data_IF_463330923002
#
_entry.id   IF_463330923002
#
_cell.length_a   1.000
_cell.length_b   1.000
_cell.length_c   1.000
_cell.angle_alpha   90.00
_cell.angle_beta   90.00
_cell.angle_gamma   90.00
#
_symmetry.space_group_name_H-M   'P 1'
#
loop_
_entity.id
_entity.type
_entity.pdbx_description
1 polymer ?
#
# COMPACT_ATOMS: atom_id res chain seq x y z
N UNK A 1 -8.19 -12.39 -5.08
CA UNK A 1 -7.06 -12.56 -3.78
C UNK A 1 -5.84 -13.19 -4.11
N UNK A 2 -5.04 -11.90 -3.67
CA UNK A 2 -3.50 -12.72 -4.25
C UNK A 2 -3.15 -11.81 -2.43
N UNK A 3 -2.17 -12.84 -2.09
CA UNK A 3 -1.26 -12.51 -1.00
C UNK A 3 0.33 -13.24 -0.87
N UNK A 4 0.99 -11.99 -1.02
CA UNK A 4 2.36 -12.34 -1.01
C UNK A 4 2.98 -11.85 0.49
N UNK A 5 3.83 -13.36 0.83
CA UNK A 5 4.93 -12.63 1.67
C UNK A 5 6.82 -12.48 1.32
N UNK A 6 7.01 -11.05 2.15
CA UNK A 6 8.58 -10.69 1.03
C UNK A 6 8.70 -10.93 2.87
N UNK A 7 10.19 -11.33 2.88
CA UNK A 7 10.79 -11.11 4.08
C UNK A 7 12.03 -10.20 3.41
N UNK A 8 12.46 -9.35 4.56
CA UNK A 8 13.34 -8.27 4.20
C UNK A 8 15.03 -8.89 5.69
N UNK A 9 15.88 -9.99 5.20
CA UNK A 9 16.70 -10.29 6.21
C UNK A 9 17.61 -9.42 5.72
N UNK A 10 18.89 -8.93 6.58
CA UNK A 10 19.69 -8.14 6.90
C UNK A 10 20.86 -9.39 7.18
N UNK A 11 21.60 -9.27 6.32
CA UNK A 11 22.56 -10.41 5.97
C UNK A 11 23.97 -10.33 6.70
N UNK A 12 23.86 -9.04 7.87
CA UNK A 12 25.08 -8.24 8.56
C UNK A 12 25.75 -8.85 9.94
N UNK A 13 24.62 -9.74 10.54
CA UNK A 13 25.36 -10.51 12.04
C UNK A 13 25.84 -11.82 11.95
N UNK A 14 26.70 -11.74 12.23
CA UNK A 14 27.43 -13.29 12.65
C UNK A 14 26.92 -13.36 14.11
N UNK A 15 26.78 -15.02 14.15
CA UNK A 15 25.77 -15.33 14.92
C UNK A 15 26.38 -14.97 16.45
N UNK A 16 25.35 -14.04 17.04
CA UNK A 16 25.53 -13.88 18.52
C UNK A 16 25.10 -14.84 19.03
N UNK A 17 24.87 -15.53 20.83
CA UNK A 17 24.60 -16.62 21.39
C UNK A 17 23.26 -16.80 20.82
N UNK A 18 22.33 -17.20 20.74
CA UNK A 18 20.73 -17.17 20.69
C UNK A 18 20.32 -17.28 22.00
N UNK A 19 19.57 -16.49 22.66
CA UNK A 19 17.98 -16.12 23.39
C UNK A 19 17.89 -16.92 23.30
N UNK A 20 17.75 -18.41 24.13
CA UNK A 20 16.72 -19.32 24.09
C UNK A 20 15.26 -18.56 23.97
N UNK A 21 14.60 -17.48 24.72
CA UNK A 21 13.58 -16.73 24.64
C UNK A 21 13.11 -15.73 23.10
N UNK A 22 14.27 -15.62 22.38
CA UNK A 22 13.94 -14.99 21.29
C UNK A 22 12.81 -16.07 20.27
N UNK A 23 11.93 -15.32 19.82
CA UNK A 23 11.08 -16.15 18.78
C UNK A 23 11.93 -16.73 17.35
N UNK A 24 11.22 -17.59 16.78
CA UNK A 24 11.43 -18.26 15.88
C UNK A 24 12.29 -17.36 14.32
N UNK A 25 11.42 -16.07 14.25
CA UNK A 25 11.52 -15.00 13.20
C UNK A 25 11.63 -13.19 14.01
N UNK A 26 12.58 -13.59 15.51
CA UNK A 26 13.41 -12.10 15.83
C UNK A 26 13.58 -11.56 15.00
N UNK A 27 13.96 -10.45 15.18
CA UNK A 27 14.35 -9.70 14.08
C UNK A 27 14.23 -9.75 12.74
N UNK A 28 13.44 -10.31 12.21
CA UNK A 28 13.08 -10.36 11.07
C UNK A 28 11.71 -9.40 10.74
N UNK A 29 11.91 -8.72 9.34
CA UNK A 29 10.41 -7.77 8.97
C UNK A 29 9.96 -9.06 7.96
N UNK A 30 8.25 -8.72 8.17
CA UNK A 30 7.82 -9.68 7.69
C UNK A 30 6.91 -8.73 6.73
N UNK A 31 6.89 -8.39 5.29
CA UNK A 31 5.86 -7.39 4.33
C UNK A 31 4.49 -8.84 3.91
N UNK A 32 3.66 -8.33 4.58
CA UNK A 32 2.25 -9.46 4.06
C UNK A 32 1.38 -7.98 2.99
N UNK A 33 1.26 -8.79 2.01
CA UNK A 33 0.42 -7.23 0.89
C UNK A 33 -0.85 -8.19 0.52
N UNK A 34 -2.25 -7.40 0.18
CA UNK A 34 -3.06 -7.89 -0.49
C UNK A 34 -3.30 -6.77 -1.86
N UNK A 35 -3.40 -6.90 -2.57
CA UNK A 35 -4.18 -6.43 -3.95
C UNK A 35 -5.61 -6.66 -4.47
N UNK A 36 -6.52 -6.22 -5.38
CA UNK A 36 -7.49 -6.25 -6.02
C UNK A 36 -8.39 -7.24 -5.38
N UNK A 37 -8.80 -7.32 -3.74
CA UNK A 37 -9.45 -7.79 -2.70
C UNK A 37 -10.66 -8.14 -3.76
N UNK A 38 -11.37 -6.78 -4.24
CA UNK A 38 -12.91 -6.99 -4.70
C UNK A 38 -13.74 -7.16 -4.28
N UNK A 39 -13.47 -6.93 -2.47
CA UNK A 39 -14.91 -7.71 -1.82
C UNK A 39 -14.61 -8.73 -1.50
N UNK A 40 -13.91 -9.48 -1.56
CA UNK A 40 -13.57 -10.80 -1.20
C UNK A 40 -13.60 -11.01 0.41
N UNK A 41 -14.18 -10.71 1.28
CA UNK A 41 -14.45 -10.48 2.38
C UNK A 41 -13.66 -11.52 3.58
N UNK A 42 -13.98 -12.88 3.12
CA UNK A 42 -13.44 -13.85 3.17
C UNK A 42 -12.35 -13.67 3.62
N UNK A 43 -11.44 -13.02 3.03
CA UNK A 43 -9.72 -13.43 2.94
C UNK A 43 -9.54 -12.50 4.27
N UNK A 44 -10.29 -11.90 4.83
CA UNK A 44 -9.63 -11.09 6.07
C UNK A 44 -9.42 -11.56 7.38
N UNK A 45 -10.46 -12.16 7.40
CA UNK A 45 -9.72 -13.42 8.59
C UNK A 45 -8.45 -13.69 8.43
N UNK A 46 -7.91 -14.51 7.37
CA UNK A 46 -7.44 -15.05 6.91
C UNK A 46 -5.82 -14.82 6.87
N UNK A 47 -6.22 -13.65 6.19
CA UNK A 47 -4.80 -12.57 6.45
C UNK A 47 -4.47 -11.94 8.23
N UNK A 48 -5.90 -11.60 8.61
CA UNK A 48 -5.90 -11.40 10.15
C UNK A 48 -4.80 -12.42 11.52
N UNK A 49 -5.57 -13.57 10.73
CA UNK A 49 -4.62 -14.91 11.38
C UNK A 49 -3.05 -14.90 10.98
N UNK A 50 -2.69 -14.48 10.17
CA UNK A 50 -1.52 -15.05 9.17
C UNK A 50 -0.52 -14.08 9.88
N UNK A 51 -1.11 -12.66 10.25
CA UNK A 51 -0.49 -11.64 10.88
C UNK A 51 -0.11 -12.06 12.35
N UNK A 52 -0.94 -12.62 12.56
CA UNK A 52 -1.11 -12.89 14.49
C UNK A 52 0.00 -14.16 14.70
N UNK A 53 0.46 -15.31 13.44
CA UNK A 53 1.02 -16.30 14.06
C UNK A 53 2.91 -15.70 13.44
N UNK A 54 2.89 -14.62 12.40
CA UNK A 54 4.10 -14.08 12.46
C UNK A 54 4.46 -13.12 13.33
N UNK A 55 3.77 -12.61 13.49
CA UNK A 55 3.87 -11.54 15.55
C UNK A 55 4.42 -12.57 16.10
N UNK A 56 3.07 -13.56 16.73
CA UNK A 56 3.86 -14.55 17.77
C UNK A 56 4.96 -15.27 17.38
N UNK A 57 5.65 -15.44 16.41
CA UNK A 57 6.70 -16.20 15.86
C UNK A 57 7.79 -14.91 15.90
N UNK A 58 7.96 -13.46 16.60
CA UNK A 58 8.52 -13.07 17.03
C UNK A 58 8.95 -12.01 15.79
N UNK A 59 8.47 -12.03 14.69
CA UNK A 59 8.39 -11.00 13.92
C UNK A 59 7.94 -9.91 13.75
N UNK A 60 8.67 -8.39 13.22
CA UNK A 60 7.71 -6.80 12.61
C UNK A 60 7.01 -7.44 11.61
N UNK A 61 5.83 -7.34 11.87
CA UNK A 61 5.07 -7.39 10.44
C UNK A 61 4.39 -6.12 10.20
N UNK A 62 4.29 -5.82 9.03
CA UNK A 62 3.50 -4.70 8.03
C UNK A 62 2.85 -5.19 7.43
N UNK A 63 1.15 -4.96 7.30
CA UNK A 63 0.33 -5.44 6.54
C UNK A 63 -0.55 -4.04 5.84
N UNK A 64 -0.12 -4.31 4.32
CA UNK A 64 -0.25 -3.45 3.56
C UNK A 64 -1.41 -3.81 2.44
N UNK A 65 -2.57 -2.72 1.65
CA UNK A 65 -3.07 -3.33 0.59
C UNK A 65 -2.37 -2.35 -0.61
N UNK A 66 -2.56 -2.94 -1.68
CA UNK A 66 -2.08 -2.30 -3.26
C UNK A 66 -3.16 -1.75 -3.51
N UNK A 67 -4.42 -1.75 -3.42
CA UNK A 67 -5.51 -1.09 -3.84
C UNK A 67 -6.90 -1.87 -4.45
N UNK A 68 -8.00 -1.26 -4.77
CA UNK A 68 -8.91 -2.52 -5.80
C UNK A 68 -9.85 -3.31 -4.60
N UNK A 69 -10.04 -2.57 -2.88
CA UNK A 69 -10.63 -3.09 -2.08
C UNK A 69 -12.24 -2.90 -1.97
N UNK A 70 -12.66 -1.13 -2.40
CA UNK A 70 -14.04 -0.49 -1.85
C UNK A 70 -14.70 -1.48 -3.05
N UNK A 71 -14.97 -2.35 -4.12
CA UNK A 71 -15.81 -2.69 -4.65
C UNK A 71 -15.43 -4.18 -5.18
N UNK A 72 -16.81 -4.79 -5.49
CA UNK A 72 -16.82 -5.95 -6.00
C UNK A 72 -17.90 -6.97 -5.75
N UNK A 73 -18.01 -7.46 -4.44
CA UNK A 73 -18.98 -8.67 -4.13
C UNK A 73 -19.88 -7.37 -3.83
N UNK A 74 -21.58 -8.04 -3.46
CA UNK A 74 -22.57 -7.17 -2.92
C UNK A 74 -22.63 -6.78 -1.75
N UNK A 75 -22.18 -7.52 -0.60
CA UNK A 75 -21.69 -6.82 0.82
C UNK A 75 -20.88 -5.65 0.42
N UNK A 76 -19.15 -5.51 0.22
CA UNK A 76 -19.21 -4.05 0.21
C UNK A 76 -19.39 -3.03 -1.21
N UNK A 77 -20.09 -3.64 -2.04
CA UNK A 77 -20.60 -2.35 -3.21
C UNK A 77 -21.71 -2.04 -2.84
N UNK A 78 -22.84 -2.90 -1.76
CA UNK A 78 -23.69 -1.87 -1.27
C UNK A 78 -23.47 -0.74 -0.42
N UNK A 79 -22.64 -1.19 0.19
CA UNK A 79 -21.72 0.05 1.96
C UNK A 79 -21.21 0.78 0.91
N UNK A 80 -20.67 1.07 -0.50
CA UNK A 80 -19.67 1.67 -0.97
C UNK A 80 -18.64 1.93 -0.18
N UNK A 81 -17.85 0.70 0.09
CA UNK A 81 -16.71 0.35 0.54
C UNK A 81 -16.64 0.30 2.41
N UNK A 82 -17.46 0.85 2.76
CA UNK A 82 -17.87 1.10 3.89
C UNK A 82 -17.14 0.00 4.74
N UNK A 83 -17.48 -1.68 4.78
CA UNK A 83 -17.37 -2.48 5.07
C UNK A 83 -16.44 -3.43 4.55
N UNK A 84 -15.61 -2.44 3.99
CA UNK A 84 -14.32 -3.11 3.60
C UNK A 84 -13.34 -2.65 4.49
N UNK A 85 -13.69 -1.30 4.44
CA UNK A 85 -12.55 -0.44 5.21
C UNK A 85 -13.31 -0.92 6.71
N UNK A 86 -14.09 -1.39 7.53
CA UNK A 86 -14.20 -1.85 8.72
C UNK A 86 -13.70 -3.30 9.31
N UNK A 87 -13.48 -4.17 8.02
CA UNK A 87 -13.26 -5.20 8.07
C UNK A 87 -11.04 -5.31 8.02
N UNK A 88 -10.84 -4.49 7.28
CA UNK A 88 -9.88 -3.87 7.48
C UNK A 88 -9.24 -3.16 8.62
N UNK A 89 -9.90 -2.69 9.30
CA UNK A 89 -9.36 -2.08 10.49
C UNK A 89 -9.37 -3.45 11.62
N UNK A 90 -9.98 -4.03 11.66
CA UNK A 90 -10.36 -5.60 12.13
C UNK A 90 -9.07 -6.59 12.19
N UNK A 91 -8.54 -6.58 10.46
CA UNK A 91 -7.74 -7.34 9.95
C UNK A 91 -6.15 -6.56 10.83
N UNK A 92 -6.40 -5.49 11.00
CA UNK A 92 -5.26 -4.61 11.51
C UNK A 92 -4.33 -4.63 10.43
N UNK A 93 -4.55 -3.87 9.20
CA UNK A 93 -4.04 -3.34 8.58
C UNK A 93 -3.36 -1.79 8.51
N UNK A 94 -2.11 -1.93 8.27
CA UNK A 94 -1.25 -0.70 8.49
C UNK A 94 -1.73 0.44 7.77
N UNK A 95 -0.88 0.07 6.08
CA UNK A 95 -1.06 1.27 5.02
C UNK A 95 -1.59 0.61 3.86
N UNK A 96 -2.18 1.27 3.23
CA UNK A 96 -2.72 1.21 1.73
C UNK A 96 -2.80 2.24 0.44
N UNK A 97 -2.98 2.07 -0.85
CA UNK A 97 -2.41 2.72 -1.76
C UNK A 97 -4.08 2.41 -2.28
N UNK A 98 -4.32 3.16 -3.24
CA UNK A 98 -5.42 3.26 -4.40
C UNK A 98 -5.56 2.84 -5.67
N UNK A 99 -6.45 1.43 -5.86
CA UNK A 99 -6.51 1.23 -7.45
C UNK A 99 -7.42 2.74 -7.87
N UNK A 100 -7.85 1.67 -9.05
CA UNK A 100 -9.08 2.65 -10.16
C UNK A 100 -10.59 2.27 -9.70
N UNK A 101 -10.92 1.39 -8.78
CA UNK A 101 -12.19 0.93 -8.42
C UNK A 101 -12.50 2.08 -6.51
N UNK A 102 -11.26 2.74 -6.48
CA UNK A 102 -11.29 3.59 -4.92
C UNK A 102 -12.20 4.85 -5.78
N UNK A 103 -12.50 4.82 -6.94
CA UNK A 103 -13.04 6.41 -7.52
C UNK A 103 -14.21 6.08 -7.62
N UNK A 104 -15.06 4.41 -7.66
CA UNK A 104 -16.53 4.24 -8.12
C UNK A 104 -17.50 5.38 -7.47
N UNK A 105 -17.08 5.44 -6.59
CA UNK A 105 -18.28 6.34 -5.83
C UNK A 105 -17.84 7.57 -5.46
N UNK A 106 -17.07 7.92 -5.95
CA UNK A 106 -16.76 9.58 -5.74
C UNK A 106 -15.51 9.65 -4.58
N UNK A 107 -15.19 10.59 -4.72
CA UNK A 107 -14.53 11.34 -3.73
C UNK A 107 -14.96 11.66 -2.02
N UNK A 108 -16.23 12.27 -2.62
CA UNK A 108 -16.63 12.44 -1.03
C UNK A 108 -17.09 10.98 -0.21
N UNK A 109 -17.10 10.00 -0.78
CA UNK A 109 -17.60 8.28 -0.34
C UNK A 109 -16.21 8.53 0.34
N UNK A 110 -14.85 8.18 -1.01
CA UNK A 110 -13.65 8.33 0.19
C UNK A 110 -13.22 8.65 1.45
N UNK A 111 -13.63 9.95 1.45
CA UNK A 111 -13.43 10.91 2.26
C UNK A 111 -14.07 10.50 3.42
N UNK A 112 -15.44 9.84 3.44
CA UNK A 112 -16.06 9.55 4.74
C UNK A 112 -15.79 8.04 4.76
N UNK A 113 -15.90 7.07 4.47
CA UNK A 113 -15.06 6.03 4.64
C UNK A 113 -13.71 6.06 5.34
N UNK A 114 -13.17 6.16 4.79
CA UNK A 114 -11.54 6.72 5.32
C UNK A 114 -11.64 7.67 6.27
N UNK A 115 -12.28 8.54 6.58
CA UNK A 115 -12.22 9.02 7.81
C UNK A 115 -12.52 7.78 9.40
N UNK A 116 -12.55 7.25 8.57
CA UNK A 116 -13.07 5.92 10.04
C UNK A 116 -12.17 4.69 9.71
N UNK A 117 -11.14 4.81 8.71
CA UNK A 117 -9.94 3.76 8.36
C UNK A 117 -8.47 4.41 9.64
N UNK A 118 -8.62 3.07 10.67
CA UNK A 118 -7.17 3.21 11.35
C UNK A 118 -6.19 2.46 10.84
N UNK A 119 -5.97 2.36 9.40
CA UNK A 119 -4.74 2.74 8.95
C UNK A 119 -4.63 3.46 8.10
N UNK A 120 -3.21 4.02 7.56
CA UNK A 120 -2.83 4.80 6.76
C UNK A 120 -2.85 4.22 5.28
N UNK A 121 -3.47 5.60 4.69
CA UNK A 121 -3.68 5.86 2.96
C UNK A 121 -2.69 6.66 2.75
N UNK A 122 -1.98 6.05 1.61
CA UNK A 122 -0.72 7.25 0.74
C UNK A 122 -1.01 7.03 -0.41
N UNK A 123 -1.17 7.92 -1.18
CA UNK A 123 -1.07 7.80 -2.75
C UNK A 123 -0.45 9.28 -2.99
N UNK A 124 0.88 9.22 -3.68
CA UNK A 124 1.50 10.18 -3.60
C UNK A 124 1.38 11.16 -5.59
N UNK A 125 0.96 10.30 -6.16
CA UNK A 125 0.59 10.87 -7.73
C UNK A 125 -1.46 11.59 -7.70
N UNK A 126 -2.14 11.44 -7.09
CA UNK A 126 -3.38 11.91 -6.65
C UNK A 126 -3.44 13.37 -6.60
N UNK A 127 -3.84 14.50 -7.73
CA UNK A 127 -4.15 15.78 -6.65
C UNK A 127 -5.61 16.04 -6.94
N UNK A 128 -6.47 16.75 -6.27
CA UNK A 128 -7.64 17.56 -5.58
C UNK A 128 -7.36 18.56 -6.05
N UNK A 129 -8.30 19.11 -6.85
CA UNK A 129 -8.07 20.57 -7.49
C UNK A 129 -6.68 21.32 -7.56
N UNK A 130 -5.68 20.59 -7.78
CA UNK A 130 -4.40 20.82 -8.08
C UNK A 130 -3.40 20.70 -6.79
N UNK A 131 -4.23 20.29 -5.41
CA UNK A 131 -3.25 20.04 -4.31
C UNK A 131 -3.21 18.45 -4.45
N UNK A 132 -2.17 18.15 -3.45
CA UNK A 132 -2.29 16.38 -2.92
C UNK A 132 -3.36 16.23 -2.30
N UNK A 133 -4.01 15.12 -2.99
CA UNK A 133 -5.36 14.94 -2.51
C UNK A 133 -5.50 13.78 -1.16
N UNK A 134 -4.03 13.09 -0.66
CA UNK A 134 -3.68 12.07 0.26
C UNK A 134 -2.04 12.23 0.87
N UNK A 135 -1.97 11.87 1.50
CA UNK A 135 -0.26 11.84 2.40
C UNK A 135 0.19 11.09 0.96
N UNK A 136 1.31 11.63 0.61
CA UNK A 136 2.55 10.83 -0.05
C UNK A 136 3.06 9.59 0.10
N UNK A 137 3.77 10.15 1.50
CA UNK A 137 4.42 8.83 2.17
C UNK A 137 3.83 8.55 3.45
N UNK A 138 4.65 7.75 4.08
CA UNK A 138 4.59 7.42 5.41
C UNK A 138 5.82 6.69 5.84
N UNK A 139 6.18 7.01 7.07
CA UNK A 139 7.67 6.75 7.66
C UNK A 139 6.97 5.77 8.94
N UNK A 140 7.08 4.51 9.06
CA UNK A 140 7.23 3.24 9.86
C UNK A 140 8.36 3.35 10.96
N UNK A 141 8.24 3.61 11.87
CA UNK A 141 8.97 3.10 12.79
C UNK A 141 9.22 1.83 13.80
N UNK A 142 9.76 0.61 13.44
CA UNK A 142 9.87 -0.42 13.74
C UNK A 142 10.57 -0.83 15.38
N UNK A 143 10.04 -1.92 16.43
CA UNK A 143 10.72 -1.88 17.85
C UNK A 143 12.10 -1.15 17.92
N UNK A 144 12.87 -1.90 17.31
CA UNK A 144 14.33 -1.40 16.87
C UNK A 144 14.56 -0.35 16.47
N UNK A 145 14.04 0.66 16.29
CA UNK A 145 14.49 1.69 15.72
C UNK A 145 14.41 1.83 14.09
N UNK A 146 14.84 0.57 13.48
CA UNK A 146 14.47 0.63 11.86
C UNK A 146 13.47 1.08 11.22
N UNK A 147 13.88 2.16 10.39
CA UNK A 147 12.70 3.11 9.76
C UNK A 147 12.18 2.49 8.21
N UNK A 148 11.33 2.19 8.27
CA UNK A 148 10.14 1.46 6.80
C UNK A 148 10.01 3.08 6.03
N UNK A 149 9.92 3.26 5.44
CA UNK A 149 9.49 4.48 4.21
C UNK A 149 8.94 3.92 2.97
N UNK A 150 7.11 4.32 3.22
CA UNK A 150 6.24 3.73 2.33
C UNK A 150 5.43 4.82 1.47
N UNK A 151 5.59 4.58 0.15
CA UNK A 151 4.71 5.46 -0.39
C UNK A 151 4.05 4.90 -1.36
N UNK A 152 2.95 5.70 -1.93
CA UNK A 152 1.64 4.73 -2.61
C UNK A 152 1.38 5.62 -3.82
N UNK A 153 1.51 4.67 -4.88
CA UNK A 153 0.70 5.32 -6.36
C UNK A 153 -0.23 4.56 -6.73
N UNK A 154 -1.21 5.36 -7.74
CA UNK A 154 -2.45 4.78 -8.02
C UNK A 154 -2.47 4.83 -9.47
N UNK A 155 -2.98 4.15 -10.17
CA UNK A 155 -2.76 3.92 -11.85
C UNK A 155 -3.88 5.23 -12.68
N UNK A 156 -2.68 5.87 -12.83
CA UNK A 156 -3.47 6.88 -14.18
C UNK A 156 -4.85 6.66 -15.13
N UNK A 157 -5.09 5.18 -15.19
CA UNK A 157 -5.49 5.05 -15.91
C UNK A 157 -6.96 5.30 -15.50
N UNK A 158 -7.23 5.82 -14.35
CA UNK A 158 -8.36 6.04 -13.65
C UNK A 158 -8.95 7.16 -14.21
N UNK A 159 -8.36 8.03 -14.96
CA UNK A 159 -8.45 9.01 -14.96
C UNK A 159 -9.66 8.95 -16.65
N UNK A 160 -9.43 7.83 -17.22
CA UNK A 160 -9.99 7.56 -18.24
C UNK A 160 -11.25 6.21 -18.37
N UNK A 161 -10.88 5.41 -17.17
CA UNK A 161 -11.48 3.98 -16.50
C UNK A 161 -12.76 4.91 -15.98
N UNK A 162 -12.47 5.59 -14.73
CA UNK A 162 -13.33 6.01 -13.79
C UNK A 162 -14.49 6.73 -14.32
N UNK A 163 -15.88 6.78 -13.66
CA UNK A 163 -16.63 7.69 -13.99
C UNK A 163 -16.51 8.84 -14.23
N UNK A 164 -16.25 9.70 -14.89
CA UNK A 164 -15.86 11.55 -15.00
C UNK A 164 -16.67 12.04 -13.89
N UNK A 165 -17.93 11.61 -13.54
CA UNK A 165 -18.53 12.74 -12.77
C UNK A 165 -18.28 12.62 -11.25
N UNK A 166 -17.46 11.57 -10.46
CA UNK A 166 -16.91 10.68 -9.50
C UNK A 166 -15.46 11.51 -8.92
N UNK A 167 -14.75 11.20 -10.31
CA UNK A 167 -13.12 11.98 -10.23
C UNK A 167 -13.31 13.85 -10.50
N UNK A 168 -14.98 14.20 -10.17
CA UNK A 168 -14.30 15.68 -10.58
C UNK A 168 -13.54 16.59 -9.98
N UNK A 169 -12.63 17.11 -10.72
CA UNK A 169 -11.28 18.18 -10.16
C UNK A 169 -10.30 17.09 -9.42
N UNK A 170 -10.27 15.57 -10.10
CA UNK A 170 -9.08 14.93 -9.66
C UNK A 170 -8.15 14.95 -10.33
N UNK A 171 -7.05 14.41 -10.67
CA UNK A 171 -5.60 14.31 -11.39
C UNK A 171 -5.23 13.50 -10.67
N UNK A 172 -4.23 12.39 -11.79
CA UNK A 172 -3.78 11.68 -11.90
C UNK A 172 -2.08 12.09 -12.47
N UNK A 173 -1.25 12.04 -11.66
CA UNK A 173 -0.07 11.97 -12.74
C UNK A 173 0.63 10.67 -13.15
N UNK A 174 1.09 11.07 -14.68
CA UNK A 174 1.18 10.18 -15.09
C UNK A 174 2.71 10.35 -16.34
N UNK A 175 3.12 9.23 -16.81
CA UNK A 175 4.26 8.92 -17.65
C UNK A 175 5.59 9.79 -16.87
N UNK A 176 6.24 10.82 -17.07
CA UNK A 176 6.94 11.21 -16.77
C UNK A 176 6.97 12.10 -15.68
N UNK A 177 5.72 12.43 -15.36
CA UNK A 177 5.49 13.17 -13.77
C UNK A 177 5.38 11.71 -12.66
N UNK A 178 4.90 10.86 -13.18
CA UNK A 178 4.35 9.66 -12.24
C UNK A 178 5.54 9.29 -12.22
N UNK A 179 6.81 9.51 -13.07
CA UNK A 179 8.33 9.09 -12.61
C UNK A 179 9.17 9.97 -11.63
N UNK A 180 8.88 11.26 -11.99
CA UNK A 180 9.61 11.96 -11.46
C UNK A 180 8.38 12.71 -9.79
N UNK A 181 7.42 12.20 -9.51
CA UNK A 181 6.53 11.65 -8.10
C UNK A 181 7.56 10.87 -7.48
N UNK A 182 7.50 9.62 -7.97
CA UNK A 182 8.00 8.41 -7.32
C UNK A 182 9.60 9.22 -6.34
N UNK A 183 10.75 9.53 -7.98
CA UNK A 183 11.97 9.89 -7.28
C UNK A 183 12.39 10.77 -5.98
N UNK A 184 10.88 11.73 -6.05
CA UNK A 184 11.09 12.68 -5.28
C UNK A 184 10.20 11.75 -3.58
N UNK A 185 9.87 10.69 -3.92
CA UNK A 185 9.33 10.07 -2.42
C UNK A 185 10.57 9.39 -2.10
N UNK A 186 11.00 8.75 -3.11
CA UNK A 186 12.46 7.88 -2.54
C UNK A 186 13.32 8.91 -1.88
N UNK A 187 13.60 9.77 -2.31
CA UNK A 187 14.58 11.13 -2.05
C UNK A 187 14.12 11.41 -0.83
N UNK A 188 12.95 12.14 -0.59
CA UNK A 188 12.11 12.56 0.59
C UNK A 188 12.22 11.58 1.85
N UNK A 189 12.34 9.98 1.42
CA UNK A 189 12.36 8.92 2.66
C UNK A 189 13.44 8.86 2.63
N UNK A 190 14.72 8.83 1.69
CA UNK A 190 16.01 8.48 2.17
C UNK A 190 16.34 9.56 3.41
N UNK A 191 16.10 11.04 2.90
CA UNK A 191 16.24 12.15 3.70
C UNK A 191 15.85 11.84 5.34
N UNK A 192 14.48 10.93 5.30
CA UNK A 192 13.99 11.03 6.69
C UNK A 192 14.48 10.27 7.14
N UNK A 193 15.72 8.98 6.68
CA UNK A 193 16.59 8.14 7.38
C UNK A 193 16.18 6.99 7.31
N UNK A 194 15.68 6.50 6.53
CA UNK A 194 14.16 5.03 5.94
C UNK A 194 15.59 4.53 5.81
N UNK A 195 15.49 3.04 6.07
CA UNK A 195 16.58 1.79 5.90
C UNK A 195 15.76 1.03 4.65
N UNK A 196 14.72 0.57 4.39
CA UNK A 196 13.64 0.44 3.35
C UNK A 196 13.44 1.42 2.74
N UNK A 197 12.69 1.44 1.52
CA UNK A 197 11.65 2.37 0.84
C UNK A 197 10.57 1.19 0.33
N UNK A 198 9.17 1.37 0.31
CA UNK A 198 8.25 0.17 -0.41
C UNK A 198 7.57 1.43 -0.64
N UNK A 199 7.22 0.78 -2.30
CA UNK A 199 6.46 1.66 -3.19
C UNK A 199 5.07 0.76 -3.09
N UNK A 200 3.77 0.99 -3.05
CA UNK A 200 2.26 0.14 -2.88
C UNK A 200 1.97 1.03 -4.41
N UNK A 201 2.15 0.09 -5.29
CA UNK A 201 1.90 0.58 -6.73
C UNK A 201 0.66 -0.48 -7.70
N UNK A 202 -0.22 0.43 -7.67
CA UNK A 202 -1.63 -0.26 -8.77
C UNK A 202 -1.68 0.46 -9.45
N UNK A 203 -0.76 -0.46 -10.30
CA UNK A 203 0.10 0.44 -11.74
C UNK A 203 -0.26 -0.30 -13.01
N UNK A 204 -0.33 -1.82 -12.90
CA UNK A 204 -0.32 -2.88 -13.75
C UNK A 204 0.97 -3.18 -14.19
N UNK A 205 0.78 -4.29 -15.29
CA UNK A 205 2.15 -5.24 -15.80
C UNK A 205 2.00 -5.17 -17.14
N UNK A 206 0.46 -5.09 -17.78
CA UNK A 206 0.06 -5.00 -19.39
C UNK A 206 0.19 -4.01 -19.97
N UNK A 207 0.40 -4.52 -21.54
CA UNK A 207 0.99 -3.39 -22.46
C UNK A 207 -0.29 -2.47 -22.42
N UNK A 208 -1.12 -2.52 -21.80
CA UNK A 208 -2.27 -1.75 -22.10
C UNK A 208 -1.96 -0.34 -21.21
N UNK A 209 -1.56 -0.91 -20.04
CA UNK A 209 -0.97 0.38 -18.96
C UNK A 209 0.16 1.13 -19.71
N UNK A 210 0.91 1.12 -20.78
CA UNK A 210 1.83 1.60 -21.17
C UNK A 210 1.97 2.81 -21.54
N UNK A 211 3.04 3.98 -20.86
CA UNK A 211 3.95 4.07 -19.96
C UNK A 211 4.13 3.69 -18.74
N UNK A 212 2.83 3.56 -18.17
CA UNK A 212 2.62 3.67 -16.62
C UNK A 212 2.85 2.55 -15.95
N UNK A 213 3.17 1.23 -16.39
CA UNK A 213 3.36 -0.32 -15.86
C UNK A 213 4.46 -0.16 -14.76
N UNK A 214 4.16 -1.09 -14.17
CA UNK A 214 5.11 -1.38 -12.56
C UNK A 214 6.94 -1.18 -12.96
N UNK A 215 6.62 -2.22 -14.30
CA UNK A 215 7.73 -2.55 -14.85
C UNK A 215 8.72 -0.87 -15.47
N UNK A 216 8.19 -0.24 -16.09
CA UNK A 216 8.24 0.97 -16.56
C UNK A 216 8.60 1.78 -15.39
N UNK A 217 8.18 1.95 -14.40
CA UNK A 217 8.26 2.85 -13.51
C UNK A 217 10.17 2.16 -12.56
N UNK A 218 9.92 0.73 -12.18
CA UNK A 218 10.67 0.31 -11.75
C UNK A 218 12.73 0.76 -13.14
N UNK A 219 12.15 0.45 -14.16
CA UNK A 219 13.32 0.92 -14.93
C UNK A 219 13.58 1.76 -15.77
N UNK A 220 12.86 3.12 -14.60
CA UNK A 220 13.55 4.56 -14.24
C UNK A 220 13.97 5.18 -13.32
N UNK A 221 12.89 4.75 -12.38
CA UNK A 221 13.38 4.95 -10.73
C UNK A 221 14.22 4.44 -10.25
N UNK A 222 15.23 4.51 -8.88
CA UNK A 222 15.87 3.85 -8.40
C UNK A 222 15.57 3.75 -7.17
N UNK A 223 16.48 2.73 -5.95
CA UNK A 223 16.43 3.42 -4.31
C UNK A 223 14.70 2.78 -4.01
N UNK A 224 14.16 1.46 -4.76
CA UNK A 224 13.10 1.04 -4.29
C UNK A 224 13.23 0.01 -3.72
N UNK A 225 13.27 -0.74 -2.68
CA UNK A 225 13.81 -2.16 -1.94
C UNK A 225 12.98 -2.62 -2.27
N UNK A 226 11.33 -2.35 -2.18
CA UNK A 226 10.45 -3.49 -2.14
C UNK A 226 9.10 -2.71 -3.11
N UNK A 227 8.64 -3.58 -4.10
CA UNK A 227 7.11 -3.00 -4.87
C UNK A 227 6.36 -4.16 -4.93
#
# INVERSE_FOLDING_TARGET
>A
FSLCVGVLADETTAAEPTDETAGELAGQIVILHTNDVHGAIDGYAKVAALKADYEAKGAEVLLVDAGDFIQGTTSVSVSQGATAVELMNLAGYDLVTLGNHEFDYGMDNLKTIFAKAEFGVVAANIKLNGAAAFDANKVVELADGTKLGVFGLATPETATKANPAKIKGVTFLAESELYACAEAQVKALTEAGCEYIICLGHLGIDNESEPNRSIDLLGKVSGIDVF
#
